data_IF_840309974785
#
_entry.id   IF_840309974785
#
_cell.length_a   1.000
_cell.length_b   1.000
_cell.length_c   1.000
_cell.angle_alpha   90.00
_cell.angle_beta   90.00
_cell.angle_gamma   90.00
#
_symmetry.space_group_name_H-M   'P 1'
#
loop_
_entity.id
_entity.type
_entity.pdbx_description
1 polymer ?
#
# COMPACT_ATOMS: atom_id res chain seq x y z
N UNK A 1 9.78 -8.13 -17.08
CA UNK A 1 8.31 -7.40 -16.51
C UNK A 1 7.44 -7.19 -17.59
N UNK A 2 5.96 -7.60 -17.25
CA UNK A 2 5.16 -7.34 -18.16
C UNK A 2 4.58 -5.88 -18.21
N UNK A 3 4.39 -5.09 -19.19
CA UNK A 3 3.95 -3.58 -18.25
C UNK A 3 2.57 -4.15 -18.87
N UNK A 4 1.70 -3.36 -18.30
CA UNK A 4 0.18 -2.54 -19.11
C UNK A 4 -0.50 -1.59 -18.60
N UNK A 5 -1.04 -0.70 -19.20
CA UNK A 5 -1.08 0.67 -19.33
C UNK A 5 -2.73 0.31 -19.56
N UNK A 6 -3.33 1.23 -18.61
CA UNK A 6 -5.04 1.36 -18.53
C UNK A 6 -5.51 2.47 -18.33
N UNK A 7 -5.81 3.14 -19.68
CA UNK A 7 -6.36 4.61 -19.65
C UNK A 7 -7.93 4.74 -19.02
N UNK A 8 -8.30 5.60 -18.48
CA UNK A 8 -9.77 6.23 -18.39
C UNK A 8 -9.81 7.70 -18.48
N UNK A 9 -10.39 7.82 -19.92
CA UNK A 9 -10.85 9.92 -19.57
C UNK A 9 -9.28 10.68 -19.88
N UNK A 10 -7.94 9.61 -20.11
CA UNK A 10 -6.84 10.50 -19.82
C UNK A 10 -6.06 10.22 -18.65
N UNK A 11 -6.74 10.16 -17.58
CA UNK A 11 -5.76 8.94 -16.68
C UNK A 11 -5.27 7.91 -17.04
N UNK A 12 -4.00 7.57 -16.66
CA UNK A 12 -3.34 6.43 -16.98
C UNK A 12 -2.81 5.53 -15.74
N UNK A 13 -3.20 4.36 -15.65
CA UNK A 13 -2.93 3.69 -15.00
C UNK A 13 -1.53 2.64 -15.37
N UNK A 14 -0.67 2.57 -15.08
CA UNK A 14 0.66 1.48 -15.30
C UNK A 14 0.94 0.27 -14.52
N UNK A 15 0.41 -1.09 -14.99
CA UNK A 15 0.70 -1.98 -13.97
C UNK A 15 1.80 -2.94 -14.77
N UNK A 16 2.67 -3.49 -13.94
CA UNK A 16 4.16 -4.50 -14.48
C UNK A 16 4.09 -5.38 -13.11
N UNK A 17 3.96 -6.72 -13.98
CA UNK A 17 4.06 -8.38 -13.63
C UNK A 17 5.03 -9.10 -13.74
N UNK A 18 5.52 -9.71 -13.09
CA UNK A 18 6.61 -10.36 -12.33
C UNK A 18 6.36 -11.21 -13.79
N UNK A 19 7.30 -11.91 -14.27
CA UNK A 19 7.39 -12.98 -15.55
C UNK A 19 6.95 -14.90 -14.98
N UNK A 20 7.21 -14.74 -13.57
CA UNK A 20 6.62 -15.96 -12.96
C UNK A 20 5.55 -15.42 -11.90
N UNK A 21 5.26 -16.84 -11.34
CA UNK A 21 3.83 -17.16 -10.48
C UNK A 21 2.63 -17.22 -11.03
N UNK A 22 1.66 -17.71 -10.23
CA UNK A 22 0.72 -18.38 -10.84
C UNK A 22 -0.34 -17.15 -11.02
N UNK A 23 -0.80 -17.02 -12.31
CA UNK A 23 -1.34 -15.52 -12.70
C UNK A 23 -2.75 -15.41 -12.03
N UNK A 24 -3.93 -16.55 -11.80
CA UNK A 24 -5.34 -16.91 -11.25
C UNK A 24 -4.69 -16.71 -9.43
N UNK A 25 -3.35 -16.43 -9.33
CA UNK A 25 -3.18 -16.09 -7.76
C UNK A 25 -2.01 -14.40 -7.76
N UNK A 26 -2.66 -13.46 -7.65
CA UNK A 26 -1.95 -11.99 -7.87
C UNK A 26 -1.72 -11.38 -6.53
N UNK A 27 -0.49 -11.12 -5.63
CA UNK A 27 -0.01 -10.20 -5.01
C UNK A 27 0.02 -8.55 -5.59
N UNK A 28 -1.16 -7.92 -5.43
CA UNK A 28 -1.64 -6.71 -6.15
C UNK A 28 -0.46 -5.79 -4.96
N UNK A 29 0.72 -5.19 -5.25
CA UNK A 29 1.53 -3.98 -4.93
C UNK A 29 0.87 -2.39 -5.55
N UNK A 30 0.44 -1.03 -4.80
CA UNK A 30 0.19 -0.32 -5.75
C UNK A 30 0.84 0.80 -4.58
N UNK A 31 0.85 2.19 -5.62
CA UNK A 31 1.47 3.54 -5.17
C UNK A 31 0.45 4.66 -6.19
N UNK A 32 -0.12 5.74 -5.88
CA UNK A 32 -0.74 6.45 -6.90
C UNK A 32 0.92 7.15 -7.32
N UNK A 33 0.33 8.12 -8.59
CA UNK A 33 1.84 8.55 -9.07
C UNK A 33 1.61 10.08 -9.81
N UNK A 34 0.19 10.04 -9.13
CA UNK A 34 0.05 11.70 -9.50
C UNK A 34 0.31 12.48 -8.18
N UNK A 35 -0.01 13.96 -8.06
CA UNK A 35 -0.07 14.25 -6.63
C UNK A 35 -0.83 16.09 -6.85
N UNK A 36 -0.94 16.80 -5.48
CA UNK A 36 -1.80 17.84 -6.46
C UNK A 36 -1.25 18.89 -7.45
N UNK A 37 -2.13 19.75 -7.53
CA UNK A 37 -1.57 21.01 -8.65
C UNK A 37 -1.00 22.04 -7.65
N UNK A 38 -0.42 22.33 -6.44
CA UNK A 38 -0.16 23.20 -5.69
C UNK A 38 1.76 22.89 -5.20
N UNK A 39 1.58 21.32 -5.80
CA UNK A 39 3.52 20.90 -4.67
C UNK A 39 3.69 20.06 -6.29
N UNK A 40 5.04 19.58 -5.71
CA UNK A 40 5.33 18.94 -6.93
C UNK A 40 5.09 17.21 -6.16
N UNK A 41 4.40 17.05 -4.99
CA UNK A 41 4.06 15.43 -4.82
C UNK A 41 5.00 14.58 -4.68
N UNK A 42 6.63 15.22 -4.04
CA UNK A 42 7.46 14.53 -3.71
C UNK A 42 7.37 13.08 -2.37
N UNK A 43 6.92 13.61 -1.63
CA UNK A 43 6.64 12.76 -0.07
C UNK A 43 5.35 12.28 -0.62
N UNK A 44 4.47 13.05 -1.26
CA UNK A 44 2.98 12.64 -1.66
C UNK A 44 2.63 12.76 -2.58
N UNK A 45 2.84 11.57 -4.12
CA UNK A 45 3.16 10.08 -3.74
C UNK A 45 4.59 9.98 -4.31
N UNK A 46 5.29 11.13 -4.91
CA UNK A 46 6.86 10.55 -5.48
C UNK A 46 7.21 9.86 -4.29
N UNK A 47 7.53 9.72 -3.33
CA UNK A 47 8.25 8.29 -1.79
C UNK A 47 7.25 7.28 -2.33
N UNK A 48 6.24 6.43 -2.18
CA UNK A 48 5.38 5.87 -2.54
C UNK A 48 5.86 5.20 -4.28
N UNK A 49 5.59 5.95 -5.37
CA UNK A 49 5.95 6.08 -6.32
C UNK A 49 7.40 5.69 -6.48
N UNK A 50 8.12 5.70 -5.97
CA UNK A 50 9.77 5.35 -6.12
C UNK A 50 10.23 4.39 -4.95
N UNK A 51 9.28 4.48 -3.91
CA UNK A 51 9.59 2.74 -2.80
C UNK A 51 9.19 1.26 -3.66
N UNK A 52 7.87 1.94 -4.63
CA UNK A 52 7.16 0.44 -5.23
C UNK A 52 8.21 0.13 -6.45
N UNK A 53 8.67 1.16 -7.16
CA UNK A 53 9.92 0.98 -8.18
C UNK A 53 11.13 -0.01 -7.32
N UNK A 54 11.58 0.53 -6.61
CA UNK A 54 12.22 -0.21 -5.89
C UNK A 54 12.14 -1.43 -5.32
N UNK A 55 11.08 -1.73 -5.06
CA UNK A 55 10.58 -3.00 -4.56
C UNK A 55 10.49 -4.32 -5.91
N UNK A 56 10.21 -3.27 -6.94
CA UNK A 56 9.90 -4.13 -8.50
C UNK A 56 11.33 -4.59 -9.19
N UNK A 57 11.83 -3.60 -8.75
CA UNK A 57 13.39 -3.84 -9.25
C UNK A 57 14.26 -4.48 -8.29
N UNK A 58 14.15 -4.59 -6.85
CA UNK A 58 14.92 -6.05 -6.49
C UNK A 58 14.34 -7.37 -6.36
N UNK A 59 12.73 -7.32 -6.53
CA UNK A 59 12.41 -9.03 -6.65
C UNK A 59 12.86 -9.21 -8.14
N UNK A 60 12.56 -8.21 -8.92
CA UNK A 60 13.47 -8.66 -10.50
C UNK A 60 14.64 -9.06 -10.21
N UNK A 61 15.42 -8.48 -9.90
CA UNK A 61 17.18 -9.19 -9.74
C UNK A 61 17.16 -10.31 -9.02
N UNK A 62 15.97 -10.15 -8.11
CA UNK A 62 16.53 -11.83 -7.13
C UNK A 62 16.14 -12.53 -7.09
N UNK A 63 14.81 -12.42 -8.66
CA UNK A 63 13.84 -13.64 -9.49
C UNK A 63 15.19 -14.10 -10.12
N UNK A 64 15.52 -12.98 -10.88
CA UNK A 64 17.70 -13.32 -11.96
C UNK A 64 18.49 -14.29 -11.49
N UNK A 65 18.88 -13.96 -10.35
CA UNK A 65 20.12 -13.88 -9.58
C UNK A 65 19.92 -15.49 -8.61
N UNK A 66 18.86 -15.53 -8.35
CA UNK A 66 18.08 -16.88 -7.51
C UNK A 66 19.05 -18.45 -8.55
N UNK A 67 19.55 -18.68 -7.74
CA UNK A 67 20.49 -20.12 -8.64
C UNK A 67 19.97 -20.94 -7.91
N UNK A 68 19.25 -21.49 -8.37
CA UNK A 68 19.00 -23.30 -8.19
C UNK A 68 18.41 -23.59 -6.81
N UNK A 69 18.41 -22.67 -5.70
CA UNK A 69 17.84 -23.26 -4.17
C UNK A 69 17.25 -21.98 -4.18
N UNK A 70 16.68 -20.50 -4.39
CA UNK A 70 15.75 -20.08 -4.30
C UNK A 70 14.28 -20.17 -4.59
N UNK A 71 13.81 -20.33 -3.77
CA UNK A 71 12.22 -20.78 -3.83
C UNK A 71 11.96 -19.94 -4.84
N UNK A 72 11.17 -20.04 -6.20
CA UNK A 72 10.39 -19.12 -6.96
C UNK A 72 8.60 -18.60 -6.01
N UNK A 73 8.73 -17.83 -6.05
CA UNK A 73 7.20 -17.11 -5.80
C UNK A 73 5.88 -18.00 -6.33
N UNK A 74 4.89 -18.70 -5.78
CA UNK A 74 3.87 -19.01 -5.37
C UNK A 74 2.65 -18.71 -6.78
N UNK A 75 3.11 -16.65 -6.47
CA UNK A 75 2.11 -16.32 -6.99
C UNK A 75 2.61 -15.23 -7.91
N UNK A 76 2.04 -14.48 -8.72
CA UNK A 76 2.61 -13.60 -9.50
C UNK A 76 2.23 -12.40 -8.82
N UNK A 77 3.34 -11.82 -8.71
CA UNK A 77 3.49 -10.46 -7.99
C UNK A 77 3.29 -8.41 -9.49
N UNK A 78 2.46 -7.94 -8.88
CA UNK A 78 2.06 -7.25 -9.44
C UNK A 78 2.33 -5.90 -9.13
N UNK A 79 2.73 -4.61 -9.86
CA UNK A 79 3.35 -3.44 -9.26
C UNK A 79 2.09 -2.58 -9.70
N UNK A 80 1.72 -1.43 -9.28
CA UNK A 80 0.66 -0.56 -10.22
C UNK A 80 1.11 0.95 -9.82
N UNK A 81 1.36 1.32 -10.46
CA UNK A 81 0.73 3.29 -10.47
C UNK A 81 -0.58 4.02 -10.96
N UNK A 82 -0.78 4.48 -9.78
CA UNK A 82 -2.39 4.80 -10.10
C UNK A 82 -2.15 6.19 -10.45
N UNK A 83 -3.57 6.56 -11.34
CA UNK A 83 -3.48 8.06 -11.52
C UNK A 83 -4.71 8.38 -10.98
N UNK A 84 -4.49 9.59 -10.86
CA UNK A 84 -6.11 10.28 -10.14
C UNK A 84 -6.33 10.05 -8.94
N UNK A 85 -5.72 9.86 -7.98
CA UNK A 85 -5.94 9.73 -6.47
C UNK A 85 -6.44 10.74 -6.21
N UNK A 86 -5.30 11.88 -6.25
CA UNK A 86 -5.97 13.08 -5.79
C UNK A 86 -7.51 14.08 -5.45
N UNK A 87 -7.87 13.46 -6.95
CA UNK A 87 -9.16 13.65 -7.06
C UNK A 87 -10.08 12.48 -6.90
N UNK A 88 -9.89 11.70 -6.09
CA UNK A 88 -10.94 10.57 -5.60
C UNK A 88 -10.74 9.12 -5.93
N UNK A 89 -9.40 8.94 -5.87
CA UNK A 89 -9.45 7.37 -6.19
C UNK A 89 -9.60 6.79 -7.50
N UNK A 90 -9.36 7.82 -8.84
CA UNK A 90 -9.90 7.34 -9.59
C UNK A 90 -9.18 6.37 -10.81
N UNK A 91 -8.23 5.98 -10.41
CA UNK A 91 -7.19 5.38 -10.89
C UNK A 91 -7.37 3.81 -10.70
N UNK A 92 -6.96 3.35 -9.42
CA UNK A 92 -7.21 2.40 -7.92
C UNK A 92 -9.00 1.97 -8.16
N UNK A 93 -10.36 3.17 -8.31
CA UNK A 93 -11.36 2.68 -8.84
C UNK A 93 -11.69 1.77 -10.17
N UNK A 94 -10.89 2.61 -10.82
CA UNK A 94 -11.11 2.22 -12.08
C UNK A 94 -10.18 0.63 -12.38
N UNK A 95 -9.42 0.47 -12.17
CA UNK A 95 -8.61 -0.84 -12.07
C UNK A 95 -9.56 -1.87 -11.37
N UNK A 96 -10.28 -2.09 -10.01
CA UNK A 96 -10.96 -2.69 -9.41
C UNK A 96 -12.23 -3.00 -10.11
N UNK A 97 -12.77 -2.12 -10.56
CA UNK A 97 -13.81 -1.61 -11.49
C UNK A 97 -13.91 -3.00 -13.19
N UNK A 98 -13.07 -2.88 -13.45
CA UNK A 98 -12.43 -3.46 -14.84
C UNK A 98 -12.05 -4.97 -14.66
N UNK A 99 -11.45 -4.56 -13.40
CA UNK A 99 -10.64 -6.76 -12.68
C UNK A 99 -12.45 -7.32 -12.32
N UNK A 100 -13.59 -6.70 -12.05
CA UNK A 100 -14.72 -6.84 -11.75
C UNK A 100 -15.50 -7.75 -12.93
N UNK A 101 -15.60 -6.95 -13.80
CA UNK A 101 -16.38 -7.00 -15.29
C UNK A 101 -15.70 -7.80 -16.00
N UNK A 102 -14.68 -8.50 -16.19
CA UNK A 102 -13.71 -9.37 -16.43
C UNK A 102 -14.10 -10.86 -16.53
N UNK A 103 -14.39 -11.00 -17.75
CA UNK A 103 -15.05 -12.29 -17.54
C UNK A 103 -14.55 -13.63 -17.54
N UNK A 104 -14.95 -14.91 -16.98
CA UNK A 104 -13.96 -15.93 -16.99
C UNK A 104 -13.34 -16.41 -18.03
N UNK A 105 -13.43 -15.61 -19.26
CA UNK A 105 -12.80 -16.55 -20.34
C UNK A 105 -11.62 -15.59 -20.18
N UNK A 106 -10.95 -14.50 -19.57
CA UNK A 106 -9.94 -13.58 -19.62
C UNK A 106 -8.82 -14.79 -18.70
N UNK A 107 -7.86 -15.17 -19.13
CA UNK A 107 -7.12 -16.07 -18.32
C UNK A 107 -6.44 -15.33 -17.03
N UNK A 108 -6.14 -14.19 -17.32
CA UNK A 108 -5.75 -13.49 -15.30
C UNK A 108 -6.02 -11.74 -15.62
N UNK A 109 -6.23 -11.46 -14.20
CA UNK A 109 -6.69 -10.04 -14.42
C UNK A 109 -7.80 -9.61 -13.26
N UNK A 110 -8.51 -10.52 -12.78
CA UNK A 110 -9.94 -10.63 -12.85
C UNK A 110 -9.45 -10.30 -10.91
N UNK A 111 -10.89 -9.82 -10.61
CA UNK A 111 -10.69 -9.38 -9.22
C UNK A 111 -10.52 -10.65 -8.06
N UNK A 112 -11.36 -12.13 -8.87
CA UNK A 112 -10.65 -13.00 -7.66
C UNK A 112 -9.60 -13.29 -8.01
N UNK A 113 -8.66 -12.83 -9.25
CA UNK A 113 -7.22 -13.70 -9.26
C UNK A 113 -5.98 -13.07 -7.95
N UNK A 114 -6.66 -11.73 -7.66
CA UNK A 114 -6.39 -10.83 -6.61
C UNK A 114 -6.07 -11.20 -5.15
N UNK A 115 -5.17 -11.93 -4.58
CA UNK A 115 -4.96 -12.40 -3.31
C UNK A 115 -5.12 -11.48 -2.42
N UNK A 116 -4.67 -10.05 -2.78
CA UNK A 116 -4.08 -9.22 -1.41
C UNK A 116 -3.87 -7.79 -2.47
N UNK A 117 -3.75 -6.85 -1.50
CA UNK A 117 -3.09 -5.32 -1.61
C UNK A 117 -2.30 -5.00 -0.85
N UNK A 118 -1.35 -4.22 -1.33
CA UNK A 118 -0.03 -3.62 -0.51
C UNK A 118 -0.28 -2.43 -1.10
N UNK A 119 -0.63 -1.12 -0.33
CA UNK A 119 -0.42 0.57 -0.40
C UNK A 119 0.71 0.99 0.06
N UNK A 120 1.65 1.67 -0.86
CA UNK A 120 2.31 2.89 -0.44
C UNK A 120 2.25 3.84 -1.09
N UNK A 121 1.67 4.65 0.23
CA UNK A 121 1.34 6.01 -0.15
C UNK A 121 2.45 7.31 1.27
N UNK A 122 3.08 8.09 0.68
CA UNK A 122 3.72 8.76 1.95
C UNK A 122 4.74 8.09 2.53
N UNK A 123 5.78 7.86 1.97
CA UNK A 123 6.78 7.29 2.61
C UNK A 123 7.83 7.79 3.46
N UNK A 124 8.27 8.70 3.19
CA UNK A 124 9.34 9.12 3.14
C UNK A 124 8.74 11.14 4.32
N UNK A 125 8.12 11.10 4.84
CA UNK A 125 7.15 12.13 5.41
C UNK A 125 8.80 12.78 6.53
N UNK A 126 8.76 14.41 6.88
CA UNK A 126 10.17 14.23 7.43
C UNK A 126 9.89 14.37 8.88
N UNK A 127 8.59 14.29 9.49
CA UNK A 127 8.92 14.11 10.95
C UNK A 127 7.79 13.11 11.16
N UNK A 128 8.67 11.67 10.63
CA UNK A 128 8.01 10.22 10.53
C UNK A 128 7.44 9.60 11.46
N UNK A 129 6.11 9.06 11.59
CA UNK A 129 6.05 7.48 11.96
C UNK A 129 6.22 6.54 10.85
N UNK A 130 6.42 5.30 11.52
CA UNK A 130 6.71 4.31 11.27
C UNK A 130 5.45 3.13 11.12
N UNK A 131 4.43 4.11 10.44
CA UNK A 131 2.24 3.80 10.25
C UNK A 131 2.49 2.61 9.74
N UNK A 132 1.78 1.81 9.93
CA UNK A 132 1.53 0.40 9.81
C UNK A 132 -0.29 0.46 9.62
N UNK A 133 -0.67 0.37 8.22
CA UNK A 133 -1.99 0.05 7.94
C UNK A 133 -3.26 -0.58 9.00
N UNK A 134 -3.31 -0.31 9.88
CA UNK A 134 -4.69 -0.93 10.97
C UNK A 134 -5.74 -1.38 10.78
N UNK A 135 -6.49 -2.83 10.61
CA UNK A 135 -7.15 -3.74 10.09
C UNK A 135 -8.61 -2.97 10.94
N UNK A 136 -8.32 -2.55 11.76
CA UNK A 136 -9.86 -2.37 12.90
C UNK A 136 -10.41 -1.10 12.39
N UNK A 137 -9.30 -0.26 11.43
CA UNK A 137 -10.31 1.02 10.64
C UNK A 137 -10.45 1.05 9.28
N UNK A 138 -10.84 -0.29 8.88
CA UNK A 138 -11.54 -0.37 7.67
C UNK A 138 -12.47 0.09 6.91
N UNK A 139 -12.87 0.57 6.02
CA UNK A 139 -14.51 0.94 5.48
C UNK A 139 -15.73 0.36 5.88
N UNK A 140 -16.45 0.02 6.32
CA UNK A 140 -17.52 -0.17 6.58
C UNK A 140 -18.26 -1.12 5.39
N UNK A 141 -17.99 -0.48 4.56
CA UNK A 141 -18.38 -1.49 3.72
C UNK A 141 -17.33 -2.68 2.86
N UNK A 142 -16.40 -3.08 3.33
CA UNK A 142 -15.33 -4.36 3.57
C UNK A 142 -15.83 -5.46 4.13
N UNK A 143 -16.05 -6.35 3.29
CA UNK A 143 -16.49 -8.09 3.36
C UNK A 143 -15.62 -8.64 4.51
N UNK A 144 -16.80 -9.15 5.24
CA UNK A 144 -15.95 -9.68 6.35
C UNK A 144 -14.73 -10.72 6.49
N UNK A 145 -14.60 -11.39 5.32
CA UNK A 145 -13.71 -12.59 4.80
C UNK A 145 -12.43 -11.96 4.48
N UNK A 146 -12.44 -10.42 4.15
CA UNK A 146 -10.75 -10.06 3.86
C UNK A 146 -10.31 -9.07 5.29
N UNK A 147 -10.88 -9.39 6.68
CA UNK A 147 -10.42 -8.63 7.77
C UNK A 147 -9.37 -10.02 7.98
N UNK A 148 -9.63 -10.52 8.49
CA UNK A 148 -8.54 -12.04 8.73
C UNK A 148 -7.03 -12.13 8.01
N UNK A 149 -7.15 -11.47 6.60
CA UNK A 149 -5.79 -11.78 5.72
C UNK A 149 -5.48 -9.94 6.16
N UNK A 150 -5.95 -8.64 6.20
CA UNK A 150 -5.84 -7.66 6.63
C UNK A 150 -4.90 -7.62 7.94
N UNK A 151 -5.80 -8.06 8.80
CA UNK A 151 -5.32 -8.13 10.36
C UNK A 151 -3.35 -9.14 10.88
N UNK A 152 -3.73 -10.30 9.95
CA UNK A 152 -2.38 -10.93 9.91
C UNK A 152 -1.37 -10.04 8.57
N UNK A 153 -1.63 -9.44 7.86
CA UNK A 153 -0.86 -8.21 7.12
C UNK A 153 0.01 -7.26 8.12
N UNK A 154 -1.15 -6.24 8.35
CA UNK A 154 -1.18 -5.64 10.10
C UNK A 154 -0.03 -6.50 11.26
N UNK A 155 -0.03 -7.64 11.16
CA UNK A 155 0.62 -8.54 12.61
C UNK A 155 1.84 -8.37 11.83
N UNK A 156 2.01 -8.95 10.19
CA UNK A 156 3.34 -9.01 10.11
C UNK A 156 4.57 -7.95 10.15
N UNK A 157 4.10 -6.76 9.61
CA UNK A 157 4.42 -5.55 9.72
C UNK A 157 5.03 -5.26 10.54
N UNK A 158 3.89 -5.44 12.11
CA UNK A 158 4.47 -5.19 13.69
C UNK A 158 5.77 -6.20 14.20
N UNK A 159 5.40 -7.38 13.82
CA UNK A 159 6.55 -8.32 14.10
C UNK A 159 7.49 -7.83 13.48
N UNK A 160 7.63 -7.44 12.16
CA UNK A 160 8.98 -6.57 11.72
C UNK A 160 9.86 -5.47 12.21
N UNK A 161 8.76 -4.88 12.70
CA UNK A 161 9.73 -3.61 13.30
C UNK A 161 9.62 -4.11 14.88
N UNK A 162 9.06 -4.54 15.57
CA UNK A 162 9.32 -4.88 16.61
C UNK A 162 11.10 -6.56 16.92
N UNK A 163 11.28 -7.07 15.63
CA UNK A 163 12.67 -7.66 15.60
C UNK A 163 13.78 -6.89 15.08
N UNK A 164 13.50 -5.71 14.29
CA UNK A 164 14.17 -5.06 14.20
C UNK A 164 14.71 -3.64 15.34
N UNK A 165 13.87 -3.82 16.13
CA UNK A 165 13.67 -2.94 17.04
C UNK A 165 13.30 -1.50 16.88
N UNK A 166 12.72 -1.42 15.86
CA UNK A 166 12.39 -0.02 15.65
C UNK A 166 10.75 -0.14 15.72
N UNK A 167 10.44 1.36 16.65
CA UNK A 167 8.99 1.82 16.70
C UNK A 167 8.12 1.50 15.78
N UNK A 168 6.76 1.68 16.00
CA UNK A 168 5.94 1.60 15.03
C UNK A 168 4.43 2.49 15.53
N UNK A 169 3.52 2.60 15.18
CA UNK A 169 2.63 3.15 15.17
C UNK A 169 1.04 2.52 14.28
N UNK A 170 0.32 2.36 14.77
CA UNK A 170 -1.33 2.30 13.65
C UNK A 170 -1.43 3.03 13.12
N UNK A 171 -1.61 3.42 12.21
CA UNK A 171 -2.24 4.44 10.94
C UNK A 171 -3.53 3.61 10.48
N UNK A 172 -4.53 4.71 9.71
CA UNK A 172 -5.99 4.13 9.87
C UNK A 172 -5.63 3.56 8.54
N UNK A 173 -6.70 2.77 7.90
CA UNK A 173 -6.83 2.17 6.88
C UNK A 173 -8.50 2.08 5.94
N UNK A 174 -8.85 3.47 6.63
CA UNK A 174 -10.10 3.89 6.33
C UNK A 174 -11.32 4.39 5.51
N UNK A 175 -9.61 5.12 4.82
CA UNK A 175 -10.28 6.01 3.70
C UNK A 175 -8.85 6.66 3.39
N UNK A 176 -8.82 7.58 2.16
CA UNK A 176 -8.03 8.24 1.73
C UNK A 176 -7.09 7.83 1.32
N UNK A 177 -6.62 6.33 0.45
CA UNK A 177 -5.94 6.12 -0.69
C UNK A 177 -6.30 4.85 -0.97
N UNK A 178 -5.71 4.33 -1.90
CA UNK A 178 -6.23 3.33 -3.18
C UNK A 178 -6.67 1.99 -2.46
N UNK A 179 -6.27 1.51 -1.51
CA UNK A 179 -6.78 0.53 -0.77
C UNK A 179 -8.11 0.29 -0.41
N UNK A 180 -8.89 1.86 -0.81
CA UNK A 180 -10.07 1.38 0.11
C UNK A 180 -10.90 0.66 -1.32
N UNK A 181 -10.81 1.07 -2.72
CA UNK A 181 -11.28 -0.14 -3.82
C UNK A 181 -11.27 -1.48 -3.70
N UNK A 182 -10.01 -1.49 -2.86
CA UNK A 182 -9.81 -2.92 -2.99
C UNK A 182 -10.21 -4.16 -1.75
N UNK A 183 -10.09 -3.05 -0.34
CA UNK A 183 -10.92 -3.49 0.56
C UNK A 183 -12.69 -3.74 0.38
N UNK A 184 -12.90 -2.92 -0.46
CA UNK A 184 -14.56 -2.65 -0.86
C UNK A 184 -14.60 -3.94 -1.59
N UNK A 185 -13.51 -4.37 -2.65
CA UNK A 185 -13.70 -5.01 -3.56
C UNK A 185 -13.55 -7.00 -2.85
N UNK A 186 -13.83 -7.05 -1.22
CA UNK A 186 -13.12 -8.35 -1.07
C UNK A 186 -12.02 -8.47 -0.82
N UNK A 187 -11.40 -7.46 -1.02
CA UNK A 187 -9.52 -8.09 -1.09
C UNK A 187 -8.65 -7.50 0.33
N UNK A 188 -8.14 -8.34 1.11
CA UNK A 188 -6.98 -8.10 2.18
C UNK A 188 -5.84 -7.27 1.75
N UNK A 189 -5.96 -6.37 2.54
CA UNK A 189 -5.27 -4.97 2.14
C UNK A 189 -4.29 -5.22 3.60
N UNK A 190 -3.10 -4.23 3.18
CA UNK A 190 -2.77 -4.10 4.20
C UNK A 190 -1.44 -2.59 3.63
N UNK A 191 -0.18 -2.63 4.33
CA UNK A 191 0.81 -1.57 4.00
C UNK A 191 1.67 -0.47 5.16
N UNK A 192 2.62 0.35 4.94
CA UNK A 192 3.09 1.59 5.50
C UNK A 192 3.07 2.49 4.96
N UNK A 193 3.04 3.42 5.70
CA UNK A 193 3.06 5.09 5.20
C UNK A 193 4.32 5.94 6.78
N UNK A 194 4.28 6.78 6.31
CA UNK A 194 5.21 7.90 7.23
C UNK A 194 4.27 9.01 8.21
N UNK A 195 2.98 8.81 7.48
CA UNK A 195 1.93 9.94 8.18
C UNK A 195 1.62 11.38 7.41
N UNK A 196 0.81 11.82 7.42
CA UNK A 196 0.85 13.31 6.06
C UNK A 196 0.52 14.10 7.05
N UNK A 197 -0.46 15.09 7.32
CA UNK A 197 -1.35 16.31 7.80
C UNK A 197 -1.31 16.39 9.48
N UNK A 198 -1.80 14.83 9.50
CA UNK A 198 -1.33 14.52 11.28
C UNK A 198 -0.66 15.27 11.92
N UNK A 199 -0.94 15.44 13.60
CA UNK A 199 0.18 15.68 14.11
C UNK A 199 0.60 14.47 15.03
N UNK A 200 2.43 14.83 15.25
CA UNK A 200 3.28 13.78 16.25
C UNK A 200 2.54 13.83 17.57
N UNK A 201 1.89 12.94 18.07
CA UNK A 201 1.64 13.54 19.90
C UNK A 201 2.97 13.64 20.53
N UNK A 202 2.64 14.28 21.78
CA UNK A 202 4.38 13.92 22.84
C UNK A 202 4.46 12.55 22.85
N UNK A 203 4.03 11.60 23.53
CA UNK A 203 4.07 10.42 23.71
C UNK A 203 4.58 9.62 22.56
N UNK A 204 4.23 9.71 21.45
CA UNK A 204 4.57 9.25 19.84
C UNK A 204 5.85 9.92 19.69
N UNK A 205 6.55 10.87 19.86
CA UNK A 205 7.82 11.81 19.81
C UNK A 205 8.96 11.23 21.30
N UNK A 206 7.77 10.62 22.29
CA UNK A 206 8.86 10.05 23.16
C UNK A 206 9.33 8.35 23.10
N UNK A 207 8.30 8.14 22.57
CA UNK A 207 8.68 6.32 22.26
C UNK A 207 9.44 6.32 21.32
N UNK A 208 9.58 6.88 20.15
CA UNK A 208 10.14 7.09 19.14
C UNK A 208 11.78 7.75 19.79
N UNK A 209 11.79 8.59 20.54
CA UNK A 209 13.29 9.15 20.93
C UNK A 209 14.10 8.12 21.77
N UNK A 210 12.94 7.12 22.33
CA UNK A 210 13.76 6.35 23.70
C UNK A 210 14.20 4.82 22.48
N UNK A 211 13.82 4.32 20.89
CA UNK A 211 14.10 3.43 20.63
C UNK A 211 14.98 3.89 19.33
N UNK A 212 14.89 5.21 19.22
CA UNK A 212 16.17 5.76 18.32
C UNK A 212 17.01 6.77 18.50
N UNK A 213 17.18 6.44 19.15
CA UNK A 213 18.16 8.08 20.30
C UNK A 213 17.40 9.20 20.30
N UNK A 214 18.36 10.05 21.52
CA UNK A 214 17.93 11.38 22.08
C UNK A 214 17.95 11.95 20.49
N UNK A 215 16.41 12.67 20.48
CA UNK A 215 16.85 13.89 18.98
C UNK A 215 16.13 12.90 17.96
N UNK A 216 15.80 11.84 17.75
CA UNK A 216 15.21 11.33 16.88
C UNK A 216 13.78 10.70 16.93
N UNK A 217 13.35 11.45 17.94
CA UNK A 217 11.66 11.05 18.20
C UNK A 217 11.04 11.82 17.09
N UNK A 218 11.67 13.46 16.92
CA UNK A 218 10.54 14.19 15.68
C UNK A 218 10.08 15.10 16.67
N UNK A 219 9.61 15.75 16.35
CA UNK A 219 8.96 16.72 16.80
C UNK A 219 7.44 16.42 17.52
N UNK A 220 6.94 16.95 18.48
CA UNK A 220 5.87 16.62 19.22
C UNK A 220 5.05 17.90 18.79
N UNK A 221 3.14 17.80 18.61
CA UNK A 221 2.55 18.78 18.25
C UNK A 221 2.93 19.34 16.50
N UNK A 222 3.77 18.86 16.03
CA UNK A 222 3.56 19.34 14.32
C UNK A 222 3.66 18.11 13.74
N UNK A 223 2.68 18.47 12.55
CA UNK A 223 2.40 17.65 11.41
C UNK A 223 3.85 16.57 11.23
N UNK A 224 3.20 15.57 10.59
CA UNK A 224 4.18 14.60 10.44
C UNK A 224 4.71 14.96 8.59
N UNK A 225 3.93 15.17 8.08
CA UNK A 225 5.00 16.02 6.65
C UNK A 225 3.90 17.58 6.79
N UNK A 226 4.65 18.69 7.19
CA UNK A 226 3.99 20.07 7.17
C UNK A 226 4.11 20.63 6.01
N UNK A 227 4.46 19.90 4.89
CA UNK A 227 4.01 20.03 3.69
C UNK A 227 3.19 19.41 2.72
N UNK A 228 2.65 18.17 3.11
CA UNK A 228 1.23 18.17 2.62
C UNK A 228 0.20 18.72 2.10
N UNK A 229 0.27 18.52 0.55
CA UNK A 229 -0.66 18.63 -0.28
C UNK A 229 -0.25 20.65 -0.69
N UNK A 230 1.43 21.18 -0.34
CA UNK A 230 1.23 22.20 -0.58
C UNK A 230 2.60 22.46 -1.51
N UNK A 231 3.13 23.61 -1.81
CA UNK A 231 4.10 23.99 -2.59
C UNK A 231 5.43 23.29 -2.30
N UNK A 232 5.91 23.50 -0.68
CA UNK A 232 7.10 23.07 -0.42
C UNK A 232 7.45 21.57 -0.35
N UNK A 233 6.66 20.86 -1.06
CA UNK A 233 6.93 19.25 -0.88
C UNK A 233 7.17 19.05 -2.21
N UNK A 234 8.96 19.12 -1.80
CA UNK A 234 9.85 19.23 -2.49
C UNK A 234 11.10 18.27 -1.97
N UNK A 235 11.88 18.01 -2.96
CA UNK A 235 13.24 16.75 -2.86
C UNK A 235 13.99 17.03 -1.10
N UNK A 236 13.41 18.33 -0.93
CA UNK A 236 14.70 18.44 0.43
C UNK A 236 13.14 18.08 1.79
N UNK A 237 11.99 18.06 1.33
CA UNK A 237 10.71 17.69 2.32
C UNK A 237 10.91 15.83 2.71
N UNK A 238 11.60 15.47 2.46
CA UNK A 238 11.63 13.86 2.63
C UNK A 238 12.73 13.46 4.20
N UNK A 239 12.39 12.27 4.58
CA UNK A 239 13.31 11.37 5.43
C UNK A 239 13.48 10.38 4.91
N UNK A 240 15.13 10.62 4.62
CA UNK A 240 15.92 8.92 3.75
C UNK A 240 15.87 8.15 5.22
N UNK A 241 16.09 8.01 5.98
CA UNK A 241 16.26 7.07 6.51
C UNK A 241 14.64 6.40 7.18
N UNK A 242 13.85 7.29 7.42
CA UNK A 242 12.21 6.87 6.96
C UNK A 242 11.77 5.99 5.97
N UNK A 243 11.83 6.30 4.49
CA UNK A 243 11.76 5.97 3.46
C UNK A 243 12.60 4.52 3.60
N UNK A 244 13.79 4.32 3.86
CA UNK A 244 14.79 3.23 3.48
C UNK A 244 14.04 2.05 4.51
N UNK A 245 14.03 2.84 5.81
CA UNK A 245 12.98 1.78 6.68
C UNK A 245 11.91 1.24 6.38
N UNK A 246 10.80 1.92 6.33
CA UNK A 246 9.30 1.61 5.49
C UNK A 246 9.54 1.01 4.34
N UNK A 247 9.93 0.88 3.43
CA UNK A 247 10.72 0.11 2.17
C UNK A 247 11.48 -1.28 2.46
N UNK A 248 12.12 -1.32 3.27
CA UNK A 248 12.87 -2.39 3.85
C UNK A 248 11.32 -3.16 4.64
N UNK A 249 10.76 -2.82 5.52
CA UNK A 249 9.71 -3.69 5.75
C UNK A 249 8.82 -3.66 4.52
N UNK A 250 8.25 -3.41 4.12
CA UNK A 250 7.75 -3.74 2.12
C UNK A 250 8.15 -4.78 2.06
N UNK A 251 9.57 -4.47 1.55
CA UNK A 251 10.30 -5.68 1.23
C UNK A 251 10.32 -7.09 2.18
N UNK A 252 10.63 -7.21 3.11
CA UNK A 252 10.03 -8.13 3.91
C UNK A 252 8.64 -9.05 4.17
N UNK A 253 7.68 -8.03 3.93
CA UNK A 253 6.08 -8.65 3.90
C UNK A 253 5.80 -9.23 2.73
N UNK A 254 6.59 -9.03 1.16
CA UNK A 254 6.35 -9.18 0.07
C UNK A 254 6.79 -10.60 -0.38
N UNK A 255 8.50 -10.34 0.26
CA UNK A 255 9.05 -12.22 0.38
C UNK A 255 8.45 -13.16 1.63
N UNK A 256 7.97 -12.63 2.40
CA UNK A 256 7.29 -13.60 3.69
C UNK A 256 6.33 -13.74 2.74
N UNK A 257 5.26 -13.11 2.42
CA UNK A 257 4.30 -13.74 1.81
C UNK A 257 4.26 -14.79 0.19
N UNK A 258 5.44 -13.89 -0.14
CA UNK A 258 5.69 -14.97 -1.69
C UNK A 258 6.10 -16.54 -1.61
N UNK A 259 6.49 -16.51 -0.18
CA UNK A 259 6.72 -17.84 -0.26
C UNK A 259 5.91 -18.81 0.55
N UNK A 260 4.96 -18.60 1.34
CA UNK A 260 3.77 -19.07 1.96
C UNK A 260 3.16 -20.09 1.04
N UNK A 261 3.24 -21.26 1.57
CA UNK A 261 2.44 -22.55 0.74
C UNK A 261 1.17 -22.17 0.48
N UNK A 262 0.36 -21.57 1.26
CA UNK A 262 -0.95 -21.53 0.73
C UNK A 262 -1.52 -20.08 1.27
N UNK A 263 -0.88 -19.01 0.64
CA UNK A 263 -1.42 -17.80 0.70
C UNK A 263 -2.82 -17.21 1.44
N UNK A 264 -3.92 -17.59 0.05
CA UNK A 264 -5.26 -17.64 0.15
C UNK A 264 -5.62 -18.03 1.32
N UNK A 265 -5.21 -19.50 2.12
CA UNK A 265 -5.78 -19.86 3.13
C UNK A 265 -5.39 -18.88 4.16
N UNK A 266 -3.91 -18.72 4.02
CA UNK A 266 -3.55 -17.74 5.26
C UNK A 266 -4.71 -16.37 5.54
N UNK A 267 -4.40 -15.83 4.56
CA UNK A 267 -5.27 -14.36 4.41
C UNK A 267 -6.94 -14.87 4.48
N UNK A 268 -7.53 -15.82 4.01
CA UNK A 268 -9.07 -16.28 3.82
C UNK A 268 -9.31 -17.68 4.69
N UNK A 269 -9.08 -17.92 6.00
CA UNK A 269 -9.01 -19.50 6.53
C UNK A 269 -10.18 -19.81 6.45
N UNK A 270 -11.50 -18.93 5.96
CA UNK A 270 -13.16 -18.96 5.88
C UNK A 270 -13.64 -19.10 4.41
N UNK A 271 -12.85 -18.75 3.37
CA UNK A 271 -12.78 -18.48 2.10
C UNK A 271 -13.54 -17.51 2.13
N UNK A 272 -13.25 -16.98 0.41
CA UNK A 272 -13.27 -15.75 0.04
C UNK A 272 -14.84 -15.41 0.00
N UNK A 273 -15.09 -14.14 -0.19
CA UNK A 273 -16.06 -13.57 -0.84
C UNK A 273 -16.57 -13.94 -2.42
N UNK A 274 -17.80 -14.79 -2.56
CA UNK A 274 -18.25 -15.40 -4.02
C UNK A 274 -18.63 -14.35 -4.64
N UNK A 275 -19.57 -13.13 -4.04
CA UNK A 275 -20.17 -12.26 -4.96
C UNK A 275 -20.11 -11.00 -4.28
N UNK A 276 -19.01 -10.25 -4.27
CA UNK A 276 -18.70 -9.02 -3.75
C UNK A 276 -19.57 -7.91 -4.76
N UNK A 277 -20.16 -7.25 -3.79
CA UNK A 277 -21.17 -5.94 -4.43
C UNK A 277 -20.00 -4.76 -4.70
N UNK A 278 -19.61 -4.47 -5.95
CA UNK A 278 -18.80 -3.51 -5.99
C UNK A 278 -19.46 -2.02 -5.77
N UNK A 279 -18.72 -0.93 -5.12
CA UNK A 279 -19.04 0.95 -5.12
C UNK A 279 -19.05 1.24 -6.55
N UNK A 280 -19.49 2.12 -6.66
CA UNK A 280 -19.29 2.79 -7.76
C UNK A 280 -18.19 4.17 -7.60
N UNK A 281 -17.60 4.36 -8.49
CA UNK A 281 -17.25 5.70 -8.08
C UNK A 281 -17.60 6.71 -7.29
N UNK A 282 -18.72 7.23 -7.64
CA UNK A 282 -19.59 8.06 -6.74
C UNK A 282 -19.44 8.00 -5.17
N UNK A 283 -20.37 6.35 -5.17
CA UNK A 283 -20.23 5.76 -3.22
C UNK A 283 -18.92 5.29 -2.95
N UNK A 284 -17.72 5.09 -3.60
CA UNK A 284 -16.56 5.84 -2.83
C UNK A 284 -15.75 6.45 -3.27
N UNK A 285 -15.90 7.71 -3.29
CA UNK A 285 -15.47 9.14 -3.60
C UNK A 285 -16.20 9.99 -2.08
N UNK A 286 -17.39 9.78 -1.76
CA UNK A 286 -18.16 9.87 -0.29
C UNK A 286 -17.19 9.49 0.76
N UNK A 287 -16.77 8.20 0.71
CA UNK A 287 -15.80 7.63 1.87
C UNK A 287 -14.77 8.02 1.96
N UNK A 288 -14.16 9.47 0.91
CA UNK A 288 -12.88 9.64 0.51
C UNK A 288 -12.64 10.74 1.26
N UNK A 289 -14.08 11.76 1.84
CA UNK A 289 -14.19 12.89 2.38
C UNK A 289 -14.40 13.16 3.67
N UNK A 290 -13.76 12.07 4.70
CA UNK A 290 -13.46 12.19 5.84
C UNK A 290 -12.48 13.41 6.47
N UNK A 291 -12.89 14.27 7.08
CA UNK A 291 -11.76 15.66 7.19
C UNK A 291 -11.20 15.04 8.36
N UNK A 292 -11.49 14.36 9.14
CA UNK A 292 -10.94 14.07 10.39
C UNK A 292 -9.72 12.96 9.95
N UNK A 293 -9.58 12.82 8.57
CA UNK A 293 -8.23 11.89 8.41
C UNK A 293 -7.29 11.98 7.39
N UNK A 294 -7.51 13.86 6.93
CA UNK A 294 -7.01 14.99 6.59
C UNK A 294 -6.12 15.87 7.62
#
# INVERSE_FOLDING_TARGET
MQIDVRDAEGIGNICADTPTGNKAKTVVIGSHSDGVLDGSGINDNGSGTAGNLVLALNLARLLQTASLNYAEFSYRVRFCWWGAEEVGLLGSIYHVEQASLSSATIESGRLQDYLLYLNYDMLASPNSNFGILDSVSVPPATPNEALPGTNRITNLFQQWFNEQKLPWTKSGIGGGSDFVPFLTGGIASGGVNTGAGGFKSETERDQYAAMLGTGNGGLANVPYDSCYHEQCDRINNVNPFAFETVVKAAAYAIEYMGRLKDLEKWLYPQGRVKNVKLFNKNQLCDIHHDPDLF
#
